data_IF_815030638846
#
_entry.id   IF_815030638846
#
_cell.length_a   1.000
_cell.length_b   1.000
_cell.length_c   1.000
_cell.angle_alpha   90.00
_cell.angle_beta   90.00
_cell.angle_gamma   90.00
#
_symmetry.space_group_name_H-M   'P 1'
#
loop_
_entity.id
_entity.type
_entity.pdbx_description
1 polymer ?
#
# COMPACT_ATOMS: atom_id res chain seq x y z
N UNK A 1 -15.93 0.62 28.51
CA UNK A 1 -15.31 1.63 28.01
C UNK A 1 -15.63 0.84 26.54
N UNK A 2 -16.36 1.91 25.50
CA UNK A 2 -16.13 1.82 24.01
C UNK A 2 -14.27 2.09 23.85
N UNK A 3 -14.02 0.44 23.22
CA UNK A 3 -12.35 0.32 22.37
C UNK A 3 -12.28 1.74 21.43
N UNK A 4 -11.86 2.53 22.04
CA UNK A 4 -11.76 3.29 21.05
C UNK A 4 -10.58 3.54 20.09
N UNK A 5 -10.92 2.73 18.84
CA UNK A 5 -9.55 2.92 17.73
C UNK A 5 -9.30 3.89 16.97
N UNK A 6 -8.63 3.90 16.08
CA UNK A 6 -8.28 4.76 14.68
C UNK A 6 -8.91 3.95 13.68
N UNK A 7 -9.73 4.30 12.63
CA UNK A 7 -9.99 3.85 11.87
C UNK A 7 -9.14 4.51 10.31
N UNK A 8 -8.83 2.92 9.77
CA UNK A 8 -7.76 3.29 8.46
C UNK A 8 -8.47 3.29 7.73
N UNK A 9 -8.58 4.34 6.64
CA UNK A 9 -9.22 4.20 5.14
C UNK A 9 -7.98 4.26 4.31
N UNK A 10 -8.32 3.35 3.51
CA UNK A 10 -7.38 3.25 2.19
C UNK A 10 -8.26 3.50 0.75
N UNK A 11 -8.27 4.56 -0.09
CA UNK A 11 -9.16 4.50 -1.10
C UNK A 11 -8.03 5.13 -2.43
N UNK A 12 -9.07 4.96 -3.55
CA UNK A 12 -8.51 5.48 -4.46
C UNK A 12 -9.60 5.65 -5.84
N UNK A 13 -9.54 6.53 -6.70
CA UNK A 13 -10.50 6.72 -7.88
C UNK A 13 -9.70 7.31 -9.17
N UNK A 14 -9.75 6.77 -10.38
CA UNK A 14 -9.54 7.51 -11.53
C UNK A 14 -10.47 8.07 -12.20
N UNK A 15 -9.94 9.48 -12.03
CA UNK A 15 -10.77 10.79 -12.41
C UNK A 15 -10.23 11.84 -12.42
N UNK A 16 -10.86 12.62 -13.78
CA UNK A 16 -9.63 13.21 -14.23
C UNK A 16 -10.34 14.70 -13.26
N UNK A 17 -9.01 15.36 -12.76
CA UNK A 17 -8.97 16.54 -11.66
C UNK A 17 -8.97 18.06 -12.46
N UNK A 18 -9.74 18.90 -12.40
CA UNK A 18 -9.52 20.38 -13.25
C UNK A 18 -8.70 20.81 -12.28
N UNK A 19 -9.02 21.44 -10.64
CA UNK A 19 -8.39 22.07 -10.11
C UNK A 19 -7.70 21.52 -8.42
N UNK A 20 -6.74 20.81 -9.17
CA UNK A 20 -5.96 20.32 -8.26
C UNK A 20 -5.47 21.02 -6.71
N UNK A 21 -4.85 21.72 -7.27
CA UNK A 21 -4.38 23.02 -5.86
C UNK A 21 -5.33 23.29 -5.17
N UNK A 22 -6.47 23.37 -5.25
CA UNK A 22 -7.74 23.82 -5.00
C UNK A 22 -8.11 23.20 -4.19
N UNK A 23 -8.26 21.77 -4.58
CA UNK A 23 -8.38 20.43 -3.71
C UNK A 23 -7.22 20.03 -2.52
N UNK A 24 -6.19 19.80 -3.16
CA UNK A 24 -4.64 20.13 -2.31
C UNK A 24 -5.30 20.58 -0.84
N UNK A 25 -5.81 22.08 -1.09
CA UNK A 25 -5.80 23.16 0.68
C UNK A 25 -6.58 22.19 0.75
N UNK A 26 -7.72 22.31 0.22
CA UNK A 26 -8.99 21.99 0.75
C UNK A 26 -9.24 20.59 1.83
N UNK A 27 -8.24 19.81 1.45
CA UNK A 27 -7.94 18.38 1.75
C UNK A 27 -7.18 18.79 3.27
N UNK A 28 -5.80 19.16 2.76
CA UNK A 28 -4.96 19.72 3.95
C UNK A 28 -5.90 20.52 5.46
N UNK A 29 -6.51 21.26 5.10
CA UNK A 29 -7.19 22.16 6.05
C UNK A 29 -8.03 21.31 6.74
N UNK A 30 -8.69 20.59 6.10
CA UNK A 30 -9.86 19.59 6.37
C UNK A 30 -9.46 18.68 7.29
N UNK A 31 -8.32 17.73 6.76
CA UNK A 31 -7.53 16.59 7.58
C UNK A 31 -6.74 17.33 8.55
N UNK A 32 -6.47 18.45 8.51
CA UNK A 32 -5.08 19.04 10.00
C UNK A 32 -6.44 19.38 11.19
N UNK A 33 -7.22 20.30 10.51
CA UNK A 33 -8.21 20.74 11.43
C UNK A 33 -9.02 19.01 12.82
N UNK A 34 -8.92 18.38 11.59
CA UNK A 34 -9.60 16.63 12.27
C UNK A 34 -8.43 16.04 12.21
N UNK A 35 -7.10 16.28 12.63
CA UNK A 35 -6.38 15.35 13.14
C UNK A 35 -6.19 14.19 12.17
N UNK A 36 -6.71 14.40 11.36
CA UNK A 36 -6.14 13.05 10.44
C UNK A 36 -5.30 13.02 9.49
N UNK A 37 -4.03 11.80 9.83
CA UNK A 37 -2.82 11.52 9.38
C UNK A 37 -2.80 10.76 8.30
N UNK A 38 -1.91 10.02 7.77
CA UNK A 38 -1.52 9.43 6.48
C UNK A 38 -1.00 10.29 4.99
N UNK A 39 -1.17 9.58 3.73
CA UNK A 39 -0.65 10.09 2.84
C UNK A 39 -1.92 10.36 1.39
N UNK A 40 -2.49 11.38 1.06
CA UNK A 40 -2.76 11.79 -0.23
C UNK A 40 -2.02 11.89 -1.74
N UNK A 41 -2.05 10.85 -2.49
CA UNK A 41 -1.51 11.40 -3.65
C UNK A 41 -2.91 11.96 -4.41
N UNK A 42 -2.44 13.45 -5.29
CA UNK A 42 -3.59 13.43 -6.32
C UNK A 42 -2.04 13.81 -7.72
N UNK A 43 -3.42 13.39 -8.50
CA UNK A 43 -2.09 14.14 -9.98
C UNK A 43 -3.47 14.07 -10.67
N UNK A 44 -3.53 14.60 -11.99
CA UNK A 44 -4.55 15.27 -13.23
C UNK A 44 -5.82 13.89 -13.38
N UNK A 45 -5.12 12.59 -13.54
CA UNK A 45 -6.08 11.28 -13.53
C UNK A 45 -6.69 10.93 -12.42
N UNK A 46 -6.75 11.48 -10.94
CA UNK A 46 -7.41 11.05 -9.87
C UNK A 46 -6.73 11.19 -8.76
N UNK A 47 -6.91 10.55 -7.59
CA UNK A 47 -6.68 10.75 -6.11
C UNK A 47 -6.81 8.92 -5.89
N UNK A 48 -5.49 8.56 -4.65
CA UNK A 48 -4.91 7.77 -4.02
C UNK A 48 -4.54 8.34 -2.88
N UNK A 49 -5.40 7.29 -1.81
CA UNK A 49 -4.42 7.91 -0.13
C UNK A 49 -5.03 6.62 0.56
N UNK A 50 -4.18 6.67 1.46
CA UNK A 50 -4.51 5.86 2.63
C UNK A 50 -3.99 6.68 4.07
N UNK A 51 -5.18 7.25 5.06
CA UNK A 51 -5.62 7.63 5.81
C UNK A 51 -6.22 7.58 7.18
N UNK A 52 -5.56 7.88 8.13
CA UNK A 52 -6.21 7.82 9.68
C UNK A 52 -6.70 8.79 10.38
N UNK A 53 -7.38 8.50 11.51
CA UNK A 53 -7.99 9.38 12.46
C UNK A 53 -9.04 8.48 13.17
N UNK A 54 -9.98 8.98 14.65
CA UNK A 54 -10.80 8.76 15.23
C UNK A 54 -11.99 8.43 13.52
N UNK A 55 -12.91 7.65 14.34
CA UNK A 55 -14.05 7.21 13.23
C UNK A 55 -14.81 8.60 13.06
N UNK A 56 -14.98 9.24 13.83
CA UNK A 56 -15.96 10.56 13.40
C UNK A 56 -15.28 11.40 12.35
N UNK A 57 -14.18 11.70 12.62
CA UNK A 57 -13.83 12.38 11.44
C UNK A 57 -13.23 11.71 10.34
N UNK A 58 -13.21 10.43 9.96
CA UNK A 58 -13.09 9.59 8.62
C UNK A 58 -14.36 9.40 8.53
N UNK A 59 -15.31 9.70 9.05
CA UNK A 59 -17.22 9.40 8.11
C UNK A 59 -17.41 11.11 7.77
N UNK A 60 -16.90 12.02 8.34
CA UNK A 60 -16.64 13.36 7.81
C UNK A 60 -15.89 13.65 6.59
N UNK A 61 -14.46 12.68 6.12
CA UNK A 61 -14.14 12.87 5.69
C UNK A 61 -14.91 12.25 4.22
N UNK A 62 -15.05 11.24 4.45
CA UNK A 62 -16.29 10.59 3.04
C UNK A 62 -16.98 11.78 3.17
N UNK A 63 -18.14 12.22 3.80
CA UNK A 63 -18.69 13.04 3.10
C UNK A 63 -18.11 14.58 2.25
N UNK A 64 -16.76 14.58 2.83
CA UNK A 64 -16.01 15.55 2.48
C UNK A 64 -15.46 15.56 0.96
N UNK A 65 -14.97 14.17 0.76
CA UNK A 65 -15.10 13.47 -0.30
C UNK A 65 -15.76 13.76 -1.42
N UNK A 66 -16.83 13.59 -1.05
CA UNK A 66 -18.53 13.41 -2.36
C UNK A 66 -18.72 14.98 -2.11
N UNK A 67 -18.62 15.69 -1.29
CA UNK A 67 -19.06 17.14 -1.62
C UNK A 67 -17.64 17.78 -2.54
N UNK A 68 -16.50 17.17 -2.95
CA UNK A 68 -15.08 17.43 -3.60
C UNK A 68 -15.41 16.58 -5.27
N UNK A 69 -16.58 15.77 -4.91
CA UNK A 69 -17.01 15.39 -6.53
C UNK A 69 -15.89 14.18 -6.63
N UNK A 70 -15.60 13.09 -5.49
CA UNK A 70 -15.41 11.90 -5.79
C UNK A 70 -16.54 11.13 -5.31
N UNK A 71 -17.35 10.55 -5.79
CA UNK A 71 -18.47 9.60 -5.85
C UNK A 71 -17.71 8.01 -6.38
N UNK A 72 -17.53 7.59 -6.60
CA UNK A 72 -16.93 6.23 -6.76
C UNK A 72 -15.96 5.82 -6.59
N UNK A 73 -15.13 6.50 -5.33
CA UNK A 73 -13.89 5.49 -4.40
C UNK A 73 -14.16 4.26 -4.39
N UNK A 74 -13.04 3.56 -5.10
CA UNK A 74 -12.60 2.40 -4.30
C UNK A 74 -11.86 2.31 -3.18
N UNK A 75 -12.75 2.05 -2.17
CA UNK A 75 -12.30 2.21 -0.63
C UNK A 75 -12.49 0.70 0.11
N UNK A 76 -11.53 1.09 1.03
CA UNK A 76 -11.51 -0.03 2.33
C UNK A 76 -11.26 0.47 3.69
N UNK A 77 -11.74 0.08 4.52
CA UNK A 77 -11.65 0.62 6.09
C UNK A 77 -11.11 -0.76 7.00
N UNK A 78 -10.40 -0.47 7.71
CA UNK A 78 -9.19 -1.45 8.76
C UNK A 78 -9.56 -0.10 10.14
N UNK A 79 -9.22 -1.24 10.94
CA UNK A 79 -8.97 -0.77 12.50
C UNK A 79 -7.75 -0.56 13.12
N UNK A 80 -7.24 -0.14 14.09
CA UNK A 80 -6.07 0.09 14.73
C UNK A 80 -6.25 0.38 16.21
N UNK A 81 -5.22 -0.14 17.26
CA UNK A 81 -5.43 0.36 18.43
C UNK A 81 -4.35 1.97 18.70
N UNK A 82 -3.64 2.23 17.93
CA UNK A 82 -2.60 3.06 17.96
C UNK A 82 -2.57 4.02 16.70
N UNK A 83 -2.13 4.86 16.17
CA UNK A 83 -2.12 6.03 15.20
C UNK A 83 -1.34 5.48 14.03
N UNK A 84 -1.33 4.72 12.98
CA UNK A 84 -0.73 4.62 12.00
C UNK A 84 0.39 5.16 11.32
N UNK A 85 0.36 6.42 11.42
CA UNK A 85 0.85 7.55 10.67
C UNK A 85 1.42 8.53 11.78
N UNK A 86 2.78 9.24 11.17
CA UNK A 86 3.38 10.12 11.87
C UNK A 86 2.80 11.32 11.45
N UNK A 87 2.45 11.71 10.33
CA UNK A 87 2.18 12.81 9.61
C UNK A 87 1.39 13.07 8.88
N UNK A 88 0.67 14.06 8.16
CA UNK A 88 -0.43 14.20 7.19
C UNK A 88 0.69 14.43 6.16
N UNK A 89 0.74 13.74 4.92
CA UNK A 89 1.40 14.25 3.50
C UNK A 89 0.34 14.62 2.03
N UNK A 90 0.19 15.17 1.41
CA UNK A 90 -0.67 15.52 0.47
C UNK A 90 0.27 15.98 -0.64
N UNK A 91 0.50 15.21 -1.55
CA UNK A 91 1.60 15.30 -2.92
C UNK A 91 0.69 15.79 -4.48
N UNK A 92 1.30 16.31 -4.84
CA UNK A 92 0.99 16.26 -6.18
C UNK A 92 1.73 15.68 -6.91
N UNK A 93 1.69 14.47 -7.87
CA UNK A 93 2.21 13.79 -8.86
C UNK A 93 1.64 13.95 -10.21
N UNK A 94 2.83 13.21 -11.15
CA UNK A 94 1.89 13.27 -12.59
C UNK A 94 1.16 12.04 -12.49
N UNK A 95 0.99 10.89 -11.90
CA UNK A 95 0.19 9.61 -11.84
C UNK A 95 -0.19 9.50 -10.19
N UNK A 96 -1.12 8.88 -9.56
CA UNK A 96 -1.89 8.48 -8.56
C UNK A 96 -0.78 7.21 -8.04
N UNK A 97 -0.97 6.64 -9.36
CA UNK A 97 0.01 5.30 -9.04
C UNK A 97 1.23 5.02 -9.99
N UNK A 98 2.60 5.53 -9.78
CA UNK A 98 3.97 5.72 -11.20
C UNK A 98 3.99 4.38 -11.83
N UNK A 99 3.82 4.53 -12.79
CA UNK A 99 3.73 3.43 -14.14
C UNK A 99 4.70 3.68 -15.31
N UNK A 100 4.60 4.95 -15.33
CA UNK A 100 5.38 5.76 -16.69
C UNK A 100 5.10 6.02 -17.56
N UNK A 101 3.71 5.59 -18.06
CA UNK A 101 2.98 5.17 -19.44
C UNK A 101 1.84 6.29 -19.30
N UNK A 102 1.96 7.55 -20.90
CA UNK A 102 1.25 8.21 -20.64
C UNK A 102 -0.68 8.22 -21.59
N UNK A 103 -1.15 8.45 -21.51
CA UNK A 103 -2.12 8.79 -22.40
C UNK A 103 -2.88 7.07 -21.96
N UNK A 104 -3.22 6.41 -20.85
CA UNK A 104 -3.44 5.58 -20.34
C UNK A 104 -4.83 5.59 -19.84
N UNK A 105 -6.19 4.93 -20.71
CA UNK A 105 -7.26 4.97 -19.95
C UNK A 105 -7.76 3.92 -19.23
N UNK A 106 -7.61 3.95 -18.28
CA UNK A 106 -7.73 3.17 -17.03
C UNK A 106 -9.49 2.98 -16.87
N UNK A 107 -10.04 3.38 -17.42
CA UNK A 107 -11.75 3.37 -17.37
C UNK A 107 -12.24 2.41 -18.57
N UNK A 108 -11.96 2.84 -19.56
CA UNK A 108 -11.79 2.34 -21.21
C UNK A 108 -10.98 0.46 -21.37
N UNK A 109 -10.13 0.34 -20.46
CA UNK A 109 -9.15 -0.77 -20.84
C UNK A 109 -9.21 -1.64 -19.53
N UNK A 110 -10.08 -1.44 -18.56
CA UNK A 110 -9.95 -2.31 -16.86
C UNK A 110 -9.89 -3.99 -17.26
N UNK A 111 -9.13 -4.32 -16.87
CA UNK A 111 -9.18 -6.56 -16.93
C UNK A 111 -10.35 -6.39 -15.86
N UNK A 112 -10.98 -7.95 -15.72
CA UNK A 112 -12.13 -8.41 -15.63
C UNK A 112 -11.69 -8.32 -13.78
N UNK A 113 -12.75 -7.57 -13.18
CA UNK A 113 -12.97 -7.69 -11.79
C UNK A 113 -13.01 -9.30 -11.13
N UNK A 114 -12.85 -9.71 -10.49
CA UNK A 114 -12.83 -11.05 -9.51
C UNK A 114 -13.15 -10.44 -8.61
N UNK A 115 -14.07 -10.89 -7.56
CA UNK A 115 -14.58 -10.81 -6.28
C UNK A 115 -13.20 -12.12 -5.58
N UNK A 116 -13.51 -11.84 -4.02
CA UNK A 116 -13.07 -12.47 -3.12
C UNK A 116 -13.21 -14.37 -3.18
N UNK A 117 -14.68 -14.64 -3.28
CA UNK A 117 -15.06 -15.67 -3.49
C UNK A 117 -15.04 -16.58 -4.39
N UNK A 118 -14.77 -16.08 -5.39
CA UNK A 118 -13.97 -16.61 -7.31
C UNK A 118 -12.66 -16.93 -7.33
N UNK A 119 -12.16 -15.92 -6.80
CA UNK A 119 -10.38 -15.80 -6.75
C UNK A 119 -9.50 -17.32 -6.88
N UNK A 120 -9.73 -18.17 -5.79
CA UNK A 120 -9.21 -19.38 -5.50
C UNK A 120 -9.70 -20.28 -6.87
N UNK A 121 -11.06 -20.16 -7.38
CA UNK A 121 -11.08 -21.30 -8.73
C UNK A 121 -10.61 -20.63 -9.68
N UNK A 122 -10.47 -19.73 -9.79
CA UNK A 122 -9.57 -18.98 -10.83
C UNK A 122 -7.85 -19.37 -11.20
N UNK A 123 -7.86 -18.74 -9.62
CA UNK A 123 -6.23 -19.11 -9.89
C UNK A 123 -5.57 -20.77 -9.79
N UNK A 124 -6.86 -21.12 -8.96
CA UNK A 124 -6.17 -22.53 -8.85
C UNK A 124 -6.45 -23.68 -10.75
N UNK A 125 -7.09 -23.22 -11.69
CA UNK A 125 -6.95 -23.69 -13.02
C UNK A 125 -5.63 -23.58 -13.47
N UNK A 126 -5.81 -24.83 -14.12
CA UNK A 126 -4.12 -25.07 -14.43
C UNK A 126 -3.16 -23.82 -16.27
N UNK A 127 -4.29 -23.53 -16.96
CA UNK A 127 -4.39 -22.24 -17.60
C UNK A 127 -3.97 -20.92 -17.11
N UNK A 128 -4.07 -20.87 -16.23
CA UNK A 128 -4.28 -19.57 -15.21
C UNK A 128 -2.81 -19.15 -14.89
N UNK A 129 -2.20 -18.41 -15.36
CA UNK A 129 -0.74 -17.49 -14.99
C UNK A 129 -1.16 -16.56 -13.64
N UNK A 130 -0.76 -16.61 -12.51
CA UNK A 130 -0.67 -16.06 -11.84
C UNK A 130 0.16 -14.89 -11.35
N UNK A 131 0.12 -13.52 -11.34
CA UNK A 131 1.35 -12.93 -10.87
C UNK A 131 1.06 -12.14 -9.98
N UNK A 132 2.22 -11.41 -9.52
CA UNK A 132 1.93 -10.40 -8.11
C UNK A 132 2.69 -9.17 -8.77
N UNK A 133 1.95 -8.19 -9.20
CA UNK A 133 2.07 -7.06 -9.79
C UNK A 133 3.06 -5.97 -8.39
N UNK A 134 2.94 -6.25 -7.02
CA UNK A 134 3.65 -5.70 -6.56
C UNK A 134 5.49 -5.61 -6.37
N UNK A 135 6.26 -4.99 -5.69
CA UNK A 135 7.80 -4.70 -5.73
C UNK A 135 7.90 -5.53 -5.28
N UNK A 136 8.90 -6.37 -5.15
CA UNK A 136 9.73 -7.76 -4.61
C UNK A 136 9.83 -7.35 -3.11
N UNK A 137 10.00 -6.54 -2.46
CA UNK A 137 10.37 -6.40 -1.12
C UNK A 137 8.61 -6.65 0.14
N UNK A 138 7.79 -6.57 -1.04
CA UNK A 138 6.13 -6.60 -0.66
C UNK A 138 5.77 -8.02 -0.63
N UNK A 139 6.42 -8.73 -2.45
CA UNK A 139 6.15 -10.23 -2.29
C UNK A 139 7.05 -11.33 -1.43
N UNK A 140 7.75 -10.75 -0.81
CA UNK A 140 8.88 -11.66 -0.08
C UNK A 140 8.22 -11.84 1.49
N UNK A 141 7.48 -11.35 2.14
CA UNK A 141 6.60 -11.07 2.92
C UNK A 141 5.81 -11.86 2.76
N UNK A 142 5.10 -12.14 1.69
CA UNK A 142 4.02 -12.98 1.87
C UNK A 142 3.12 -12.66 0.14
N UNK A 143 2.56 -13.58 -0.29
CA UNK A 143 2.29 -13.68 -1.47
C UNK A 143 1.22 -14.70 -1.88
N UNK A 144 0.32 -14.74 -2.87
CA UNK A 144 -0.50 -16.00 -3.30
C UNK A 144 0.40 -17.30 -3.42
N UNK A 145 -0.08 -18.47 -3.02
CA UNK A 145 0.79 -19.80 -3.58
C UNK A 145 0.81 -19.56 -5.27
N UNK A 146 1.97 -20.31 -5.29
CA UNK A 146 1.82 -20.23 -7.28
C UNK A 146 1.88 -18.89 -7.88
N UNK A 147 1.74 -18.26 -7.23
CA UNK A 147 2.49 -16.68 -7.72
C UNK A 147 3.23 -16.55 -8.39
N UNK A 148 3.63 -16.08 -9.46
CA UNK A 148 4.86 -15.63 -10.23
C UNK A 148 5.46 -14.29 -9.36
N UNK A 149 6.50 -13.87 -8.88
CA UNK A 149 7.01 -12.85 -8.55
C UNK A 149 8.14 -11.88 -10.02
N UNK A 150 7.06 -11.25 -10.40
CA UNK A 150 8.25 -10.29 -11.54
C UNK A 150 9.66 -9.97 -10.74
N UNK A 151 9.63 -10.18 -9.53
CA UNK A 151 11.31 -9.70 -8.82
C UNK A 151 11.21 -7.74 -9.21
N UNK A 152 10.20 -7.01 -9.21
CA UNK A 152 10.71 -5.61 -9.91
C UNK A 152 10.79 -4.70 -8.46
N UNK A 153 11.78 -3.51 -8.97
CA UNK A 153 12.15 -3.02 -7.94
C UNK A 153 10.93 -1.86 -7.22
N UNK A 154 10.55 -2.00 -8.37
CA UNK A 154 9.49 -0.81 -8.47
C UNK A 154 8.53 -1.16 -9.32
N UNK A 155 6.74 -0.52 -9.35
CA UNK A 155 5.81 -0.69 -10.71
C UNK A 155 5.98 -0.27 -11.78
N UNK A 156 6.55 0.84 -12.16
CA UNK A 156 6.95 0.43 -13.47
C UNK A 156 8.19 -0.10 -14.22
N UNK A 157 8.49 -1.13 -13.48
CA UNK A 157 9.74 -2.12 -14.55
C UNK A 157 8.25 -3.02 -14.40
N UNK A 158 7.36 -3.14 -14.26
CA UNK A 158 6.40 -4.15 -14.50
C UNK A 158 6.27 -4.76 -16.31
N UNK A 159 6.24 -3.48 -16.83
CA UNK A 159 6.14 -3.19 -18.07
C UNK A 159 7.06 -4.12 -18.86
N UNK A 160 8.59 -4.05 -18.63
CA UNK A 160 9.77 -4.90 -18.74
C UNK A 160 9.17 -6.31 -18.88
N UNK A 161 9.14 -6.64 -17.17
CA UNK A 161 8.69 -7.92 -17.55
C UNK A 161 7.68 -8.51 -18.09
N UNK A 162 6.58 -7.66 -18.67
CA UNK A 162 5.73 -8.18 -19.41
C UNK A 162 6.03 -8.64 -20.75
N UNK A 163 7.02 -7.45 -21.31
CA UNK A 163 7.60 -7.67 -22.86
C UNK A 163 8.39 -8.89 -22.87
N UNK A 164 9.20 -9.04 -21.56
CA UNK A 164 9.98 -10.08 -21.80
C UNK A 164 9.47 -11.67 -21.22
N UNK A 165 8.95 -11.51 -20.58
CA UNK A 165 8.41 -13.37 -19.72
C UNK A 165 7.13 -13.85 -20.52
N UNK A 166 6.09 -11.80 -20.70
CA UNK A 166 4.50 -12.31 -21.12
C UNK A 166 3.52 -12.67 -22.54
N UNK A 167 5.05 -11.84 -23.24
CA UNK A 167 4.65 -12.08 -24.61
C UNK A 167 4.27 -12.48 -25.38
N UNK A 168 4.14 -14.05 -25.76
CA UNK A 168 3.72 -15.09 -25.94
C UNK A 168 2.60 -15.65 -25.11
N UNK A 169 2.06 -14.89 -24.39
CA UNK A 169 1.37 -15.38 -23.46
C UNK A 169 -0.43 -14.60 -23.49
N UNK A 170 -0.48 -13.97 -24.57
CA UNK A 170 -1.79 -12.66 -24.71
C UNK A 170 -2.91 -13.99 -24.95
N UNK A 171 -2.99 -14.88 -25.51
CA UNK A 171 -4.20 -15.32 -25.17
C UNK A 171 -4.28 -16.30 -23.64
N UNK A 172 -3.57 -16.49 -22.94
CA UNK A 172 -4.26 -17.45 -21.59
C UNK A 172 -4.85 -16.64 -20.60
N UNK A 173 -5.07 -16.91 -19.83
CA UNK A 173 -6.13 -16.30 -17.87
C UNK A 173 -4.74 -15.66 -17.39
N UNK A 174 -4.68 -14.62 -17.60
CA UNK A 174 -3.85 -13.64 -16.79
C UNK A 174 -4.06 -13.36 -15.52
N UNK A 175 -4.15 -13.75 -14.39
CA UNK A 175 -4.95 -12.99 -13.17
C UNK A 175 -3.95 -12.29 -12.34
N UNK A 176 -4.22 -11.07 -11.80
CA UNK A 176 -3.31 -10.37 -11.36
C UNK A 176 -3.86 -9.73 -9.97
N UNK A 177 -3.29 -9.41 -9.06
CA UNK A 177 -3.11 -8.76 -7.66
C UNK A 177 -2.24 -7.64 -7.34
N UNK A 178 -2.49 -7.08 -6.65
CA UNK A 178 -1.73 -5.92 -5.43
C UNK A 178 -2.60 -5.86 -4.22
N UNK A 179 -1.82 -5.01 -3.62
CA UNK A 179 -2.41 -4.39 -2.19
C UNK A 179 -3.98 -4.30 -1.82
N UNK A 180 -4.16 -2.92 -2.92
CA UNK A 180 -5.58 -2.64 -3.06
C UNK A 180 -6.56 -2.65 -4.23
N UNK A 181 -5.74 -2.88 -5.49
CA UNK A 181 -6.03 -2.96 -6.48
C UNK A 181 -5.60 -2.00 -7.46
N UNK A 182 -5.32 -0.90 -6.83
CA UNK A 182 -5.11 0.47 -7.88
C UNK A 182 -3.60 0.11 -9.23
N UNK A 183 -2.63 -0.52 -8.89
CA UNK A 183 -1.55 -1.09 -9.51
C UNK A 183 -2.28 -1.74 -10.89
N UNK A 184 -3.30 -3.20 -10.26
CA UNK A 184 -3.81 -3.85 -11.26
C UNK A 184 -4.38 -3.25 -12.43
N UNK A 185 -5.30 -1.91 -12.25
CA UNK A 185 -5.93 -0.70 -12.90
C UNK A 185 -5.26 -0.29 -13.81
N UNK A 186 -3.78 -0.32 -14.15
CA UNK A 186 -3.11 0.66 -14.79
C UNK A 186 -2.11 -0.59 -15.54
N UNK A 187 -2.09 -1.90 -14.58
CA UNK A 187 -1.19 -2.66 -15.16
C UNK A 187 -2.32 -3.46 -15.80
N UNK A 188 -3.67 -3.83 -16.01
CA UNK A 188 -4.45 -4.66 -17.15
C UNK A 188 -4.95 -3.31 -18.32
N UNK A 189 -5.11 -2.16 -18.23
CA UNK A 189 -4.98 -1.66 -19.43
C UNK A 189 -4.23 -1.20 -20.09
N UNK A 190 -2.86 -1.66 -19.74
CA UNK A 190 -1.41 -1.53 -20.15
C UNK A 190 -1.89 -3.07 -21.21
N UNK A 191 -1.91 -3.88 -20.75
CA UNK A 191 -2.01 -5.39 -20.91
C UNK A 191 -3.03 -5.26 -22.24
N UNK A 192 -4.23 -4.45 -22.13
CA UNK A 192 -5.43 -4.79 -23.03
C UNK A 192 -4.73 -3.77 -24.17
N UNK A 193 -3.57 -3.00 -23.99
CA UNK A 193 -3.27 -2.20 -25.63
C UNK A 193 -2.21 -3.00 -25.61
N UNK A 194 -1.43 -3.86 -25.12
CA UNK A 194 -0.56 -5.01 -26.01
C UNK A 194 -1.48 -5.91 -26.52
N UNK A 195 -2.71 -6.12 -26.44
CA UNK A 195 -3.33 -7.50 -27.08
C UNK A 195 -3.82 -8.46 -26.23
N UNK A 196 -3.92 -8.64 -24.99
CA UNK A 196 -3.69 -9.83 -24.04
C UNK A 196 -5.43 -9.42 -23.97
N UNK A 197 -6.07 -10.61 -23.83
CA UNK A 197 -7.22 -10.83 -24.03
C UNK A 197 -7.76 -11.10 -22.72
N UNK A 198 -7.19 -12.11 -22.31
CA UNK A 198 -8.22 -12.78 -20.67
C UNK A 198 -7.19 -12.23 -19.64
N UNK A 199 -7.65 -10.90 -18.72
CA UNK A 199 -7.30 -10.36 -17.91
C UNK A 199 -8.03 -10.19 -16.81
N UNK A 200 -7.85 -10.75 -15.24
CA UNK A 200 -8.38 -10.66 -14.57
C UNK A 200 -7.52 -10.08 -13.51
N UNK A 201 -8.21 -9.18 -12.41
CA UNK A 201 -7.64 -8.65 -10.99
C UNK A 201 -8.75 -9.19 -9.92
N UNK A 202 -7.93 -9.30 -8.74
CA UNK A 202 -8.55 -9.19 -7.98
C UNK A 202 -9.12 -7.95 -7.14
N UNK A 203 -10.63 -8.13 -7.30
CA UNK A 203 -11.42 -6.53 -6.70
C UNK A 203 -11.18 -6.46 -5.04
N UNK A 204 -10.60 -5.39 -4.97
CA UNK A 204 -9.97 -4.16 -3.80
C UNK A 204 -8.74 -5.66 -3.40
N UNK A 205 -8.13 -6.18 -4.08
CA UNK A 205 -6.79 -6.50 -3.83
C UNK A 205 -6.69 -7.73 -3.05
N UNK A 206 -5.47 -7.52 -2.24
CA UNK A 206 -4.89 -8.64 -1.02
C UNK A 206 -5.66 -8.37 0.64
N UNK A 207 -5.88 -6.79 0.46
CA UNK A 207 -6.99 -6.54 1.24
C UNK A 207 -8.30 -6.85 1.79
N UNK A 208 -9.08 -6.76 0.54
CA UNK A 208 -10.19 -6.99 0.19
C UNK A 208 -10.73 -9.17 0.64
N UNK A 209 -9.65 -9.56 -0.32
CA UNK A 209 -9.34 -11.17 0.36
C UNK A 209 -8.66 -11.51 1.10
N UNK A 210 -8.44 -10.85 2.47
CA UNK A 210 -7.53 -10.62 3.63
C UNK A 210 -8.68 -10.70 4.76
N UNK A 211 -9.88 -9.94 4.13
CA UNK A 211 -11.29 -9.57 5.02
C UNK A 211 -12.23 -10.41 4.77
N UNK A 212 -12.38 -11.32 3.51
CA UNK A 212 -13.39 -12.06 3.17
C UNK A 212 -12.90 -13.46 3.57
N UNK A 213 -11.87 -13.90 2.80
CA UNK A 213 -11.51 -15.31 2.94
C UNK A 213 -10.74 -15.65 4.42
N UNK A 214 -11.41 -16.54 5.18
CA UNK A 214 -11.14 -17.43 6.30
C UNK A 214 -9.53 -18.04 6.06
N UNK A 215 -8.81 -18.26 7.11
CA UNK A 215 -7.39 -18.77 7.52
C UNK A 215 -7.67 -20.22 6.91
N UNK A 216 -8.60 -20.60 6.92
CA UNK A 216 -8.34 -22.09 6.48
C UNK A 216 -8.10 -22.39 4.96
N UNK A 217 -9.67 -21.44 4.44
CA UNK A 217 -9.47 -21.52 2.90
C UNK A 217 -8.54 -20.14 2.14
N UNK A 218 -7.58 -19.40 3.18
CA UNK A 218 -6.87 -18.66 2.36
C UNK A 218 -5.46 -19.10 1.48
N UNK A 219 -5.59 -19.27 0.08
CA UNK A 219 -4.10 -19.30 -0.58
C UNK A 219 -3.33 -18.33 -0.61
N UNK A 220 -3.26 -17.54 0.34
CA UNK A 220 -2.44 -16.44 0.63
C UNK A 220 -1.01 -16.78 1.57
N UNK A 221 -0.09 -16.70 1.81
CA UNK A 221 0.50 -16.95 2.47
C UNK A 221 1.47 -16.28 2.96
N UNK A 222 2.30 -15.89 4.33
CA UNK A 222 2.85 -15.10 4.81
C UNK A 222 1.66 -13.39 5.29
N UNK A 223 2.67 -12.45 5.43
CA UNK A 223 1.64 -11.50 5.51
C UNK A 223 1.72 -10.03 4.04
N UNK A 224 0.49 -9.38 4.69
CA UNK A 224 0.27 -8.02 3.31
C UNK A 224 0.75 -7.06 3.95
N UNK A 225 2.04 -6.33 2.68
CA UNK A 225 2.37 -5.33 3.39
C UNK A 225 1.64 -4.34 3.13
N UNK A 226 1.89 -3.20 3.95
CA UNK A 226 0.90 -2.13 4.25
C UNK A 226 1.73 -0.63 3.85
N UNK A 227 1.26 0.42 3.68
CA UNK A 227 2.57 1.68 3.51
C UNK A 227 1.96 2.16 4.47
N UNK A 228 1.82 2.24 6.01
CA UNK A 228 1.95 2.67 7.10
C UNK A 228 2.74 2.46 8.59
N UNK A 229 2.84 2.22 9.75
CA UNK A 229 3.59 2.03 10.57
C UNK A 229 3.06 0.59 10.85
N UNK A 230 1.95 0.30 10.60
CA UNK A 230 1.85 -1.28 11.31
C UNK A 230 2.64 -2.45 10.43
N UNK A 231 3.08 -1.85 9.23
CA UNK A 231 3.92 -2.31 8.58
C UNK A 231 3.91 -4.04 7.50
N UNK A 232 3.22 -4.24 7.75
CA UNK A 232 1.72 -5.26 7.49
C UNK A 232 0.95 -5.81 8.33
N UNK A 233 -0.07 -6.38 7.72
CA UNK A 233 -1.51 -7.34 7.97
C UNK A 233 -1.44 -8.69 7.56
N UNK A 234 -2.56 -9.12 8.19
CA UNK A 234 -2.18 -10.85 8.45
C UNK A 234 -4.09 -10.98 7.77
N UNK A 235 -4.88 -12.30 7.65
CA UNK A 235 -6.18 -12.50 7.68
C UNK A 235 -6.79 -11.59 8.79
N UNK A 236 -8.02 -11.23 8.71
CA UNK A 236 -9.16 -10.31 9.56
C UNK A 236 -8.73 -9.01 9.72
N UNK A 237 -7.63 -8.61 8.69
CA UNK A 237 -7.10 -7.39 8.77
C UNK A 237 -6.12 -6.91 9.85
N UNK A 238 -5.98 -7.97 11.06
CA UNK A 238 -4.96 -7.83 12.13
C UNK A 238 -3.83 -7.24 11.73
N UNK A 239 -3.14 -6.69 12.62
CA UNK A 239 -1.49 -5.87 12.45
C UNK A 239 -0.38 -7.49 12.80
N UNK A 240 0.16 -7.32 11.65
CA UNK A 240 1.06 -8.31 11.01
C UNK A 240 2.99 -8.57 12.38
N UNK A 241 3.84 -8.90 12.16
CA UNK A 241 4.47 -9.42 12.87
C UNK A 241 5.62 -8.30 12.50
N UNK A 242 5.88 -8.32 11.27
CA UNK A 242 6.75 -7.36 10.72
C UNK A 242 7.48 -5.57 11.31
N UNK A 243 8.60 -5.10 11.43
CA UNK A 243 8.99 -3.99 11.48
C UNK A 243 9.36 -3.36 10.37
N UNK A 244 9.75 -1.87 10.03
CA UNK A 244 10.31 -1.29 9.34
C UNK A 244 11.66 -0.96 9.57
N UNK A 245 12.83 -1.92 8.99
CA UNK A 245 14.03 -1.02 8.65
C UNK A 245 14.06 0.51 8.44
N UNK A 246 14.88 1.46 9.49
CA UNK A 246 14.52 2.64 9.44
C UNK A 246 15.64 3.14 8.85
N UNK A 247 16.57 2.29 8.36
CA UNK A 247 17.87 2.56 7.49
C UNK A 247 17.88 2.44 5.59
N UNK A 248 16.86 1.32 5.56
CA UNK A 248 16.42 0.70 4.27
C UNK A 248 15.14 0.87 4.17
N UNK A 249 14.40 1.01 4.56
CA UNK A 249 13.16 0.90 4.98
C UNK A 249 12.58 -0.32 4.07
N UNK A 250 13.10 -1.35 3.97
CA UNK A 250 12.48 -2.67 4.09
C UNK A 250 12.09 -3.23 5.02
N UNK A 251 11.02 -4.31 5.10
CA UNK A 251 10.07 -5.20 6.34
C UNK A 251 11.29 -6.37 6.87
N UNK A 252 11.40 -5.99 7.96
CA UNK A 252 12.34 -6.77 9.02
C UNK A 252 11.39 -7.52 9.86
N UNK A 253 11.66 -9.13 9.79
CA UNK A 253 10.92 -10.46 10.43
C UNK A 253 11.60 -9.91 11.88
N UNK A 254 11.08 -10.44 12.87
CA UNK A 254 11.56 -11.28 14.33
C UNK A 254 12.44 -11.80 14.63
N UNK A 255 13.11 -12.49 13.35
CA UNK A 255 14.51 -13.29 13.07
C UNK A 255 15.60 -12.20 12.92
N UNK A 256 15.14 -11.54 11.55
CA UNK A 256 15.78 -10.28 11.26
C UNK A 256 16.37 -9.45 12.65
N UNK A 257 15.65 -8.99 13.39
CA UNK A 257 15.51 -8.14 15.08
C UNK A 257 16.59 -8.69 15.59
N UNK A 258 16.42 -10.10 15.57
CA UNK A 258 17.35 -10.62 16.38
C UNK A 258 19.17 -11.32 16.09
N UNK A 259 19.20 -10.87 14.42
CA UNK A 259 20.42 -10.87 13.76
C UNK A 259 21.43 -9.80 14.56
N UNK A 260 22.59 -10.21 14.34
CA UNK A 260 24.46 -9.69 14.65
C UNK A 260 24.20 -8.35 13.60
N UNK A 261 23.54 -8.61 12.31
CA UNK A 261 23.47 -7.60 11.59
C UNK A 261 22.52 -6.58 12.17
N UNK A 262 21.78 -6.23 12.77
CA UNK A 262 20.75 -5.25 13.27
C UNK A 262 21.38 -4.54 14.41
N UNK A 263 21.17 -2.96 13.59
CA UNK A 263 21.03 -2.22 14.87
C UNK A 263 19.81 -1.45 14.48
N UNK A 264 19.29 -1.31 15.69
CA UNK A 264 18.06 -0.51 15.86
C UNK A 264 17.90 1.10 14.82
N UNK A 265 17.35 1.37 14.26
CA UNK A 265 17.29 2.61 13.17
C UNK A 265 18.52 2.71 12.36
N UNK A 266 19.91 1.82 12.14
CA UNK A 266 20.68 2.06 11.40
C UNK A 266 21.71 0.77 10.33
N UNK A 267 20.87 -0.34 10.51
CA UNK A 267 21.39 -1.75 9.83
C UNK A 267 19.93 -2.72 9.79
N UNK A 268 20.02 -3.48 9.29
CA UNK A 268 19.82 -4.99 9.09
C UNK A 268 20.28 -6.11 8.56
N UNK A 269 19.67 -6.89 8.32
CA UNK A 269 20.95 -7.60 7.56
C UNK A 269 20.40 -7.60 6.15
N UNK A 270 19.26 -7.03 5.49
CA UNK A 270 19.16 -6.68 4.00
C UNK A 270 20.24 -5.31 3.45
N UNK A 271 20.30 -4.40 4.87
CA UNK A 271 21.15 -3.21 4.22
C UNK A 271 22.90 -2.79 4.90
N UNK A 272 22.82 -3.90 6.04
CA UNK A 272 24.15 -3.85 6.27
C UNK A 272 25.62 -3.25 5.56
N UNK A 273 25.40 -4.72 4.47
CA UNK A 273 26.60 -4.68 3.44
C UNK A 273 26.54 -3.41 2.20
N UNK A 274 25.44 -2.85 2.15
CA UNK A 274 24.94 -1.60 1.60
C UNK A 274 24.75 -0.36 1.72
N UNK A 275 25.24 -0.07 3.19
CA UNK A 275 25.15 1.35 3.89
C UNK A 275 26.75 1.47 3.71
N UNK A 276 26.74 3.03 3.08
CA UNK A 276 28.45 3.37 3.15
C UNK A 276 28.56 3.82 4.57
N UNK A 277 29.74 4.48 5.34
CA UNK A 277 30.40 4.60 6.36
C UNK A 277 29.23 6.21 6.96
N UNK A 278 29.64 6.67 5.70
CA UNK A 278 28.85 8.57 5.83
C UNK A 278 27.19 8.26 6.31
N UNK A 279 26.61 7.04 5.69
CA UNK A 279 25.34 7.36 5.74
C UNK A 279 25.10 6.50 7.07
N UNK A 280 25.86 5.99 7.87
CA UNK A 280 25.70 5.04 8.58
C UNK A 280 25.92 5.81 10.17
N UNK A 281 26.80 7.08 10.24
CA UNK A 281 27.01 7.72 10.71
C UNK A 281 25.94 8.71 10.94
N UNK A 282 25.25 9.33 10.06
CA UNK A 282 24.16 9.93 9.82
C UNK A 282 23.17 9.44 10.69
N UNK A 283 23.18 7.75 10.33
CA UNK A 283 22.11 6.78 11.05
C UNK A 283 22.12 7.15 12.30
N UNK A 284 23.19 7.41 13.38
CA UNK A 284 23.82 7.11 14.21
C UNK A 284 23.34 8.50 14.78
N UNK A 285 23.70 9.39 14.13
CA UNK A 285 23.59 10.87 14.78
C UNK A 285 21.90 10.98 14.75
N UNK A 286 21.30 10.64 13.69
CA UNK A 286 19.63 10.73 13.97
C UNK A 286 19.08 10.04 15.27
N UNK A 287 19.40 8.76 15.01
CA UNK A 287 19.16 8.31 16.39
C UNK A 287 19.36 9.00 17.85
N UNK A 288 20.30 9.36 18.17
CA UNK A 288 20.78 10.28 19.21
C UNK A 288 20.11 10.83 19.37
N UNK A 289 19.61 12.12 18.25
CA UNK A 289 19.02 13.29 18.18
C UNK A 289 16.90 12.58 19.03
N UNK A 290 16.95 11.67 18.32
CA UNK A 290 15.35 10.92 18.42
C UNK A 290 15.37 10.82 20.42
N UNK A 291 16.78 10.06 20.91
CA UNK A 291 16.72 10.03 22.76
C UNK A 291 16.63 10.85 23.02
N UNK A 292 17.50 11.97 22.64
CA UNK A 292 17.39 12.99 23.30
C UNK A 292 15.86 13.79 23.15
N UNK A 293 15.38 13.86 22.15
CA UNK A 293 13.88 14.51 21.81
C UNK A 293 12.96 13.20 23.09
N UNK A 294 13.02 12.66 23.20
CA UNK A 294 12.61 11.08 23.42
C UNK A 294 12.66 11.72 25.28
N UNK A 295 13.58 11.86 25.96
CA UNK A 295 14.23 12.43 27.09
C UNK A 295 13.27 13.49 27.74
N UNK A 296 12.88 14.50 26.68
CA UNK A 296 12.86 15.59 26.74
C UNK A 296 11.24 15.50 26.51
N UNK A 297 10.34 14.47 26.14
CA UNK A 297 8.85 14.86 25.73
C UNK A 297 8.16 15.08 24.70
N UNK A 298 9.18 15.31 23.95
CA UNK A 298 9.58 15.55 22.28
C UNK A 298 8.69 14.62 21.37
N UNK A 299 8.25 15.11 20.06
CA UNK A 299 7.71 14.12 19.59
C UNK A 299 9.10 13.14 18.80
N UNK A 300 8.57 11.89 18.82
CA UNK A 300 9.01 10.61 18.53
C UNK A 300 9.20 9.93 17.61
N UNK A 301 9.13 9.47 16.55
CA UNK A 301 8.65 8.86 15.54
C UNK A 301 8.27 7.20 15.86
N UNK A 302 8.96 6.46 16.93
CA UNK A 302 8.85 5.67 17.28
C UNK A 302 7.92 5.18 18.25
N UNK A 303 7.07 6.58 18.43
CA UNK A 303 5.80 6.40 19.69
C UNK A 303 4.28 5.87 19.07
N UNK A 304 3.89 4.93 19.59
CA UNK A 304 2.39 4.72 18.98
C UNK A 304 1.26 5.34 19.90
N UNK A 305 1.08 6.79 19.40
CA UNK A 305 -0.24 7.17 19.95
C UNK A 305 -1.35 6.60 19.81
N UNK A 306 -2.19 6.32 20.98
CA UNK A 306 -3.22 5.67 21.41
C UNK A 306 -4.79 6.79 20.92
N UNK A 307 -5.85 6.31 21.32
CA UNK A 307 -6.99 7.08 20.57
C UNK A 307 -7.27 8.43 21.80
N UNK A 308 -7.07 8.11 23.06
CA UNK A 308 -6.73 8.85 23.77
C UNK A 308 -5.66 9.96 23.95
N UNK A 309 -4.76 9.55 22.98
CA UNK A 309 -3.67 10.77 22.15
C UNK A 309 -4.10 11.79 21.68
N UNK A 310 -5.80 12.00 21.24
CA UNK A 310 -6.66 12.49 20.50
C UNK A 310 -7.50 13.21 20.48
N UNK A 311 -7.97 12.74 22.03
CA UNK A 311 -9.09 12.78 22.74
C UNK A 311 -9.29 14.57 22.97
#
# INVERSE_FOLDING_TARGET
MKNLNFTIITFYQFKKIENIINIKKLLKEFCSFNKIKGTIILADEGINATLSGLNEPIDLLEKKLINLKFFNLEKKKSFNNYMPFNRLKIKIKKEIVTFNEEGLDVDKWSGKHINSSDWNDLINKKETILVDVRNNFEVQIGTFKNSINPNTKNFSEFKNYLKENLITKKNNNIAMFCTGGIRCEKASAYMATQGYKNVFQLKGGILQYLEDISKDKSEWKGECFVFDNRVSVRNEMKSGTYELCHACRNPISLNDMKSKCYEKGISCPKCINKTTKIKKQNLKERNKQIEIAKKKGLYNPYIKYTPSDFS
#
